data_IF_133340619945
#
_entry.id   IF_133340619945
#
_cell.length_a   1.000
_cell.length_b   1.000
_cell.length_c   1.000
_cell.angle_alpha   90.00
_cell.angle_beta   90.00
_cell.angle_gamma   90.00
#
_symmetry.space_group_name_H-M   'P 1'
#
loop_
_entity.id
_entity.type
_entity.pdbx_description
1 polymer ?
#
# COMPACT_ATOMS: atom_id res chain seq x y z
N UNK A 1 -6.29 -18.21 -9.03
CA UNK A 1 -5.80 -17.47 -10.29
C UNK A 1 -4.19 -17.10 -10.04
N UNK A 2 -3.20 -17.55 -10.64
CA UNK A 2 -2.18 -17.44 -10.58
C UNK A 2 -2.04 -15.71 -10.44
N UNK A 3 -0.97 -15.23 -9.87
CA UNK A 3 -0.86 -13.52 -9.27
C UNK A 3 -0.39 -13.07 -10.92
N UNK A 4 0.30 -14.18 -12.11
CA UNK A 4 0.90 -13.74 -13.40
C UNK A 4 -1.02 -13.11 -14.18
N UNK A 5 -1.57 -13.86 -14.12
CA UNK A 5 -3.10 -13.71 -14.90
C UNK A 5 -3.99 -12.54 -14.20
N UNK A 6 -3.57 -12.49 -13.13
CA UNK A 6 -4.12 -11.01 -11.87
C UNK A 6 -3.35 -10.20 -13.01
N UNK A 7 -2.07 -9.93 -13.36
CA UNK A 7 -1.02 -8.51 -13.51
C UNK A 7 -1.37 -8.56 -15.25
N UNK A 8 -1.13 -9.67 -15.71
CA UNK A 8 -1.97 -9.90 -17.46
C UNK A 8 -3.44 -9.15 -17.64
N UNK A 9 -4.23 -9.51 -16.84
CA UNK A 9 -5.77 -8.50 -16.93
C UNK A 9 -5.77 -6.93 -16.53
N UNK A 10 -5.13 -7.10 -15.59
CA UNK A 10 -5.62 -5.89 -14.71
C UNK A 10 -4.90 -4.74 -15.12
N UNK A 11 -3.23 -4.68 -15.83
CA UNK A 11 -2.89 -3.90 -16.20
C UNK A 11 -3.39 -3.27 -17.36
N UNK A 12 -3.70 -3.92 -18.87
CA UNK A 12 -4.55 -2.97 -19.69
C UNK A 12 -5.88 -2.58 -19.42
N UNK A 13 -6.41 -3.58 -18.44
CA UNK A 13 -7.89 -2.50 -18.12
C UNK A 13 -7.65 -1.16 -17.37
N UNK A 14 -6.56 -1.01 -16.63
CA UNK A 14 -6.10 0.67 -15.83
C UNK A 14 -5.43 1.04 -16.77
N UNK A 15 -4.87 0.67 -17.92
CA UNK A 15 -4.53 1.46 -18.89
C UNK A 15 -4.94 2.21 -20.01
N UNK A 16 -6.48 0.71 -20.29
CA UNK A 16 -7.52 1.33 -20.85
C UNK A 16 -8.54 2.21 -19.93
N UNK A 17 -8.82 2.35 -18.71
CA UNK A 17 -9.62 3.36 -18.21
C UNK A 17 -9.04 4.61 -18.39
N UNK A 18 -7.73 4.65 -17.88
CA UNK A 18 -6.79 5.73 -17.79
C UNK A 18 -6.58 6.48 -19.11
N UNK A 19 -6.71 5.55 -20.40
CA UNK A 19 -6.74 6.55 -21.78
C UNK A 19 -8.31 7.04 -21.90
N UNK A 20 -9.47 5.72 -21.80
CA UNK A 20 -10.97 6.23 -21.72
C UNK A 20 -11.32 8.04 -21.05
N UNK A 21 -10.54 8.01 -19.84
CA UNK A 21 -10.77 9.03 -18.86
C UNK A 21 -9.72 10.21 -19.61
N UNK A 22 -8.84 10.39 -20.35
CA UNK A 22 -7.58 11.03 -20.86
C UNK A 22 -9.29 10.99 -22.07
N UNK A 23 -9.26 10.57 -22.60
CA UNK A 23 -9.68 10.87 -24.42
C UNK A 23 -11.70 11.44 -23.58
N UNK A 24 -12.48 10.79 -22.97
CA UNK A 24 -13.73 11.51 -22.44
C UNK A 24 -13.12 13.31 -21.69
N UNK A 25 -12.30 13.48 -21.30
CA UNK A 25 -11.73 14.64 -20.68
C UNK A 25 -11.51 15.69 -21.76
N UNK A 26 -10.53 15.35 -22.63
CA UNK A 26 -9.91 15.99 -24.09
C UNK A 26 -11.40 16.13 -25.07
N UNK A 27 -12.31 15.56 -24.57
CA UNK A 27 -13.49 15.64 -25.70
C UNK A 27 -14.57 16.83 -24.95
N UNK A 28 -13.96 18.34 -25.66
CA UNK A 28 -15.13 19.09 -25.55
C UNK A 28 -15.84 19.04 -24.25
N UNK A 29 -15.52 20.53 -23.43
CA UNK A 29 -16.57 21.65 -22.86
C UNK A 29 -16.31 22.94 -23.39
N UNK A 30 -16.25 23.10 -24.44
CA UNK A 30 -16.83 24.36 -25.34
C UNK A 30 -18.43 24.65 -25.09
N UNK A 31 -19.04 24.42 -23.76
CA UNK A 31 -20.02 24.82 -23.28
C UNK A 31 -19.90 26.90 -23.15
N UNK A 32 -20.32 27.69 -24.34
CA UNK A 32 -20.10 28.70 -24.03
C UNK A 32 -20.17 29.11 -22.61
N UNK A 33 -19.75 30.03 -21.73
CA UNK A 33 -19.57 30.39 -20.79
C UNK A 33 -19.81 31.63 -20.41
N UNK A 34 -21.14 31.78 -20.13
CA UNK A 34 -21.77 33.51 -19.87
C UNK A 34 -21.05 34.17 -18.92
N UNK A 35 -19.98 35.12 -18.47
CA UNK A 35 -19.75 35.49 -17.52
C UNK A 35 -20.63 36.28 -16.56
N UNK A 36 -20.76 35.58 -15.05
CA UNK A 36 -21.24 35.86 -14.08
C UNK A 36 -21.25 37.54 -13.94
N UNK A 37 -22.66 38.04 -13.62
CA UNK A 37 -22.74 39.21 -13.45
C UNK A 37 -21.73 40.11 -12.68
N UNK A 38 -21.44 39.47 -11.56
CA UNK A 38 -19.99 39.76 -10.58
C UNK A 38 -19.25 40.27 -11.25
N UNK A 39 -18.48 38.60 -12.28
CA UNK A 39 -17.47 39.31 -12.73
C UNK A 39 -17.61 40.66 -13.71
N UNK A 40 -18.68 40.73 -14.61
CA UNK A 40 -18.57 42.01 -14.91
C UNK A 40 -18.83 43.29 -14.17
N UNK A 41 -19.31 43.27 -13.27
CA UNK A 41 -19.67 44.22 -11.98
C UNK A 41 -17.97 44.54 -11.07
N UNK A 42 -17.29 43.81 -11.34
CA UNK A 42 -15.84 43.91 -10.58
C UNK A 42 -14.72 44.44 -12.18
N UNK A 43 -15.06 44.17 -13.22
CA UNK A 43 -14.61 44.89 -13.89
C UNK A 43 -14.96 46.18 -14.65
N UNK A 44 -16.09 46.62 -14.11
CA UNK A 44 -16.79 48.01 -14.32
C UNK A 44 -15.87 48.80 -13.04
N UNK A 45 -15.11 48.29 -11.77
CA UNK A 45 -14.54 48.78 -10.95
C UNK A 45 -13.48 49.02 -11.46
N UNK A 46 -12.88 50.39 -11.49
CA UNK A 46 -11.70 51.39 -11.36
C UNK A 46 -10.47 50.36 -11.33
N UNK A 47 -10.08 50.56 -12.96
CA UNK A 47 -8.18 50.16 -12.96
C UNK A 47 -7.45 51.14 -12.24
N UNK A 48 -6.88 50.30 -11.56
CA UNK A 48 -5.17 50.90 -10.27
C UNK A 48 -4.91 52.00 -11.33
N UNK A 49 -4.56 51.65 -12.87
CA UNK A 49 -3.39 52.03 -13.92
C UNK A 49 -4.57 53.66 -14.39
N UNK A 50 -5.24 54.15 -13.84
CA UNK A 50 -5.77 55.56 -13.90
C UNK A 50 -5.43 56.25 -12.57
N UNK A 51 -4.55 55.93 -11.91
CA UNK A 51 -4.92 56.77 -10.90
C UNK A 51 -3.04 56.92 -10.57
N UNK A 52 -2.68 58.22 -11.33
CA UNK A 52 -1.35 59.15 -10.79
C UNK A 52 -1.84 60.39 -10.80
N UNK A 53 -1.78 60.65 -9.42
CA UNK A 53 -1.46 61.71 -9.16
C UNK A 53 -1.65 63.35 -9.78
N UNK A 54 -1.70 63.96 -8.46
CA UNK A 54 -1.58 65.08 -9.15
C UNK A 54 -2.33 66.46 -10.07
N UNK A 55 -3.51 67.43 -8.76
CA UNK A 55 -3.97 68.63 -9.14
C UNK A 55 -5.28 68.50 -9.79
N UNK A 56 -6.17 69.50 -9.04
CA UNK A 56 -7.65 70.32 -9.43
C UNK A 56 -8.70 68.94 -9.24
N UNK A 57 -9.39 69.54 -8.00
CA UNK A 57 -10.76 68.69 -7.71
C UNK A 57 -11.64 67.68 -8.55
N UNK A 58 -11.37 66.23 -8.19
CA UNK A 58 -12.47 65.64 -8.80
C UNK A 58 -13.43 66.01 -9.97
N UNK A 59 -12.94 66.26 -10.80
CA UNK A 59 -13.92 66.94 -12.53
C UNK A 59 -14.97 66.39 -12.76
N UNK A 60 -16.16 66.06 -12.53
CA UNK A 60 -17.09 65.13 -12.21
C UNK A 60 -17.73 64.75 -13.61
N UNK A 61 -18.12 63.61 -14.27
CA UNK A 61 -18.09 63.04 -15.44
C UNK A 61 -19.03 64.21 -16.09
N UNK A 62 -19.68 65.24 -15.70
CA UNK A 62 -20.39 65.91 -16.31
C UNK A 62 -19.90 67.65 -16.37
N UNK A 63 -18.98 67.68 -15.90
CA UNK A 63 -17.74 68.57 -16.26
C UNK A 63 -17.20 68.63 -17.41
N UNK A 64 -16.57 67.24 -17.56
CA UNK A 64 -15.72 66.71 -18.88
C UNK A 64 -16.58 66.97 -19.52
N UNK A 65 -18.17 66.35 -19.86
CA UNK A 65 -19.54 66.33 -21.32
C UNK A 65 -19.33 67.96 -21.48
N UNK A 66 -19.50 69.04 -20.50
CA UNK A 66 -19.64 70.34 -20.88
C UNK A 66 -18.65 70.69 -21.43
N UNK A 67 -17.25 70.80 -20.93
CA UNK A 67 -16.22 71.13 -21.75
C UNK A 67 -15.96 70.54 -23.25
N UNK A 68 -16.24 69.08 -23.48
CA UNK A 68 -16.23 68.62 -24.74
C UNK A 68 -17.30 68.94 -25.71
N UNK A 69 -18.69 69.51 -24.98
CA UNK A 69 -19.64 69.76 -25.90
C UNK A 69 -19.08 71.61 -25.92
N UNK A 70 -18.33 72.24 -25.78
CA UNK A 70 -18.09 73.65 -25.44
C UNK A 70 -16.95 73.78 -26.65
N UNK A 71 -15.36 72.79 -26.87
CA UNK A 71 -14.55 72.74 -27.89
C UNK A 71 -15.51 72.67 -29.19
N UNK A 72 -16.40 71.55 -28.76
CA UNK A 72 -16.99 70.61 -29.80
C UNK A 72 -18.07 72.29 -30.90
N UNK A 73 -17.99 73.03 -30.24
CA UNK A 73 -18.76 74.37 -30.20
C UNK A 73 -18.45 75.33 -30.93
N UNK A 74 -17.05 75.82 -30.51
CA UNK A 74 -15.77 76.71 -31.32
C UNK A 74 -15.71 76.64 -32.34
N UNK A 75 -15.00 77.70 -33.44
CA UNK A 75 -14.26 77.47 -34.90
C UNK A 75 -13.37 76.86 -34.72
N UNK A 76 -13.49 75.80 -34.58
CA UNK A 76 -11.86 75.22 -34.63
C UNK A 76 -11.43 74.56 -36.07
N UNK A 77 -10.13 75.48 -36.77
CA UNK A 77 -10.45 75.45 -38.17
C UNK A 77 -9.62 74.11 -38.71
N UNK A 78 -8.91 73.02 -37.66
CA UNK A 78 -8.24 72.15 -37.79
C UNK A 78 -9.27 71.12 -37.49
N UNK A 79 -9.96 70.57 -38.25
CA UNK A 79 -10.85 69.55 -38.42
C UNK A 79 -9.88 68.45 -39.60
N UNK A 80 -9.36 67.36 -39.29
CA UNK A 80 -8.68 66.45 -40.37
C UNK A 80 -10.03 65.91 -40.84
N UNK A 81 -10.07 65.62 -42.16
CA UNK A 81 -11.41 65.29 -42.98
C UNK A 81 -11.57 63.70 -42.01
N UNK A 82 -12.68 63.31 -41.64
CA UNK A 82 -13.15 62.10 -41.10
C UNK A 82 -12.86 60.96 -42.14
N UNK A 83 -12.31 60.33 -42.57
CA UNK A 83 -11.99 59.24 -43.63
C UNK A 83 -13.62 58.52 -43.17
N UNK A 84 -14.35 58.53 -44.32
CA UNK A 84 -15.67 57.40 -44.59
C UNK A 84 -15.38 56.00 -43.56
N UNK A 85 -15.93 55.83 -42.36
CA UNK A 85 -15.44 54.74 -41.47
C UNK A 85 -15.88 53.73 -42.26
N UNK A 86 -14.53 52.85 -42.60
CA UNK A 86 -15.05 51.75 -43.40
C UNK A 86 -15.50 50.60 -42.30
N UNK A 87 -17.05 50.30 -42.61
CA UNK A 87 -17.67 49.53 -42.35
C UNK A 87 -17.13 47.98 -41.14
N UNK A 88 -17.23 48.57 -39.84
CA UNK A 88 -16.38 47.66 -39.17
C UNK A 88 -16.16 45.84 -40.22
N UNK A 89 -15.51 45.50 -40.37
CA UNK A 89 -15.44 44.28 -40.59
C UNK A 89 -15.78 43.31 -40.19
N UNK A 90 -17.01 42.08 -40.91
CA UNK A 90 -17.35 41.59 -39.56
C UNK A 90 -16.27 40.51 -39.50
N UNK A 91 -16.10 40.16 -37.59
CA UNK A 91 -15.05 39.34 -37.20
C UNK A 91 -16.23 38.05 -38.18
N UNK A 92 -14.44 37.22 -38.77
CA UNK A 92 -14.65 36.26 -39.63
C UNK A 92 -13.86 35.27 -38.75
N UNK A 93 -14.22 34.76 -37.57
CA UNK A 93 -13.67 33.68 -36.75
C UNK A 93 -12.65 32.58 -37.67
N UNK A 94 -11.24 32.69 -37.48
CA UNK A 94 -10.13 32.19 -38.06
C UNK A 94 -10.18 30.60 -37.69
N UNK A 95 -10.27 30.21 -39.92
CA UNK A 95 -10.05 28.93 -39.74
C UNK A 95 -9.51 27.88 -38.58
N UNK A 96 -10.89 26.70 -37.86
CA UNK A 96 -9.62 25.92 -36.68
C UNK A 96 -8.62 25.24 -37.19
N UNK A 97 -8.09 24.91 -38.79
CA UNK A 97 -7.27 24.50 -39.58
C UNK A 97 -5.66 25.21 -38.90
N UNK A 98 -6.65 26.33 -39.26
CA UNK A 98 -5.07 27.73 -38.81
C UNK A 98 -4.72 28.28 -37.08
N UNK A 99 -5.41 27.43 -36.62
CA UNK A 99 -5.60 28.59 -34.92
C UNK A 99 -4.91 26.90 -34.55
N UNK A 100 -4.56 25.75 -34.64
CA UNK A 100 -4.36 24.40 -34.27
C UNK A 100 -4.28 24.23 -32.51
N UNK A 101 -2.87 24.39 -31.98
CA UNK A 101 -3.28 24.44 -30.45
C UNK A 101 -3.51 26.05 -29.75
N UNK A 102 -4.63 26.31 -29.19
CA UNK A 102 -4.60 27.67 -28.60
C UNK A 102 -3.94 27.63 -27.42
N UNK A 103 -3.50 28.82 -26.86
CA UNK A 103 -2.43 29.25 -25.82
C UNK A 103 -3.35 28.09 -24.69
N UNK A 104 -4.49 28.37 -24.27
CA UNK A 104 -5.48 28.21 -23.50
C UNK A 104 -4.90 26.34 -23.18
N UNK A 105 -5.60 26.06 -24.61
CA UNK A 105 -5.28 24.33 -24.55
C UNK A 105 -3.95 24.03 -24.43
N UNK A 106 -2.68 24.26 -24.58
CA UNK A 106 -1.45 24.21 -24.49
C UNK A 106 -1.45 24.59 -22.65
N UNK A 107 -1.20 25.43 -21.98
CA UNK A 107 -1.35 25.12 -20.61
C UNK A 107 -2.59 24.31 -19.72
N UNK A 108 -3.64 24.41 -20.10
CA UNK A 108 -4.86 23.06 -19.34
C UNK A 108 -3.80 21.86 -19.83
N UNK A 109 -3.68 21.45 -20.64
CA UNK A 109 -2.84 20.05 -21.25
C UNK A 109 -1.56 20.00 -20.32
N UNK A 110 -0.61 21.27 -20.20
CA UNK A 110 0.78 20.93 -19.96
C UNK A 110 0.84 20.67 -18.32
N UNK A 111 -0.48 21.57 -17.77
CA UNK A 111 -0.78 21.76 -16.13
C UNK A 111 -1.25 20.24 -16.26
N UNK A 112 -2.14 19.74 -16.86
CA UNK A 112 -2.93 18.47 -16.33
C UNK A 112 -1.55 17.15 -16.75
N UNK A 113 -0.86 17.47 -17.40
CA UNK A 113 0.56 16.38 -17.49
C UNK A 113 1.35 16.70 -16.49
N UNK A 114 1.74 17.51 -15.91
CA UNK A 114 2.46 17.96 -15.31
C UNK A 114 2.15 16.88 -13.93
N UNK A 115 1.12 17.45 -13.04
CA UNK A 115 0.40 16.70 -12.47
C UNK A 115 -0.16 15.11 -12.70
N UNK A 116 -0.38 14.64 -13.45
CA UNK A 116 -0.87 13.77 -13.94
C UNK A 116 0.77 12.69 -13.88
N UNK A 117 1.58 13.35 -13.90
CA UNK A 117 3.30 12.86 -14.11
C UNK A 117 3.52 12.79 -12.45
N UNK A 118 3.75 13.95 -11.96
CA UNK A 118 3.98 13.87 -10.45
C UNK A 118 3.07 12.91 -9.32
N UNK A 119 1.66 13.02 -9.93
CA UNK A 119 0.92 12.45 -8.86
C UNK A 119 1.06 10.59 -9.33
N UNK A 120 1.28 10.53 -10.44
CA UNK A 120 1.50 9.09 -10.59
C UNK A 120 2.56 8.79 -9.93
N UNK A 121 3.69 9.63 -10.27
CA UNK A 121 5.00 9.17 -9.91
C UNK A 121 5.17 8.95 -8.22
N UNK A 122 4.35 9.78 -7.77
CA UNK A 122 4.41 9.52 -5.99
C UNK A 122 3.63 8.24 -5.94
N UNK A 123 2.43 8.19 -6.49
CA UNK A 123 2.07 6.90 -5.76
C UNK A 123 2.25 6.01 -6.28
N UNK A 124 3.10 5.77 -7.45
CA UNK A 124 3.80 4.63 -7.66
C UNK A 124 5.38 3.98 -6.62
N UNK A 125 5.82 5.28 -5.49
CA UNK A 125 6.39 5.46 -5.33
C UNK A 125 6.10 5.34 -3.67
N UNK A 126 4.39 5.27 -3.61
CA UNK A 126 3.81 4.91 -2.15
C UNK A 126 3.93 3.30 -2.28
N UNK A 127 3.53 3.10 -3.51
CA UNK A 127 3.42 1.75 -3.77
C UNK A 127 4.68 0.87 -3.51
N UNK A 128 5.28 1.54 -4.45
CA UNK A 128 6.63 0.90 -3.97
C UNK A 128 7.40 0.48 -2.49
N UNK A 129 6.92 1.80 -2.04
CA UNK A 129 7.27 1.48 -0.29
C UNK A 129 6.50 0.68 0.31
N UNK A 130 5.16 0.30 0.15
CA UNK A 130 4.78 -0.43 0.77
C UNK A 130 4.44 -2.17 0.34
N UNK A 131 5.29 -2.37 -0.76
CA UNK A 131 5.86 -3.73 -1.53
C UNK A 131 6.90 -3.92 -0.65
N UNK A 132 6.72 -5.70 -0.46
CA UNK A 132 7.31 -6.19 0.61
C UNK A 132 8.95 -6.63 -0.20
N UNK A 133 10.02 -5.97 0.53
CA UNK A 133 11.19 -6.72 0.58
C UNK A 133 11.69 -7.84 0.90
N UNK A 134 11.18 -8.80 -0.14
CA UNK A 134 12.01 -10.26 0.41
C UNK A 134 13.27 -10.65 0.49
N UNK A 135 14.18 -9.71 1.23
CA UNK A 135 15.56 -9.94 1.92
C UNK A 135 15.50 -9.99 3.44
N UNK A 136 15.46 -11.01 4.07
CA UNK A 136 16.64 -11.29 5.60
C UNK A 136 15.31 -11.21 6.20
N UNK A 137 15.69 -12.25 7.01
CA UNK A 137 14.33 -12.37 7.82
C UNK A 137 13.33 -13.04 7.81
N UNK A 138 12.17 -13.34 8.63
CA UNK A 138 11.16 -14.15 8.21
C UNK A 138 10.49 -14.20 6.35
N UNK A 139 10.51 -15.65 6.05
CA UNK A 139 10.47 -15.43 4.85
C UNK A 139 11.76 -15.97 3.97
N UNK A 140 12.46 -16.18 5.07
CA UNK A 140 13.94 -16.88 4.15
C UNK A 140 14.47 -17.53 5.25
N UNK A 141 15.46 -18.26 4.71
CA UNK A 141 16.49 -19.05 5.41
C UNK A 141 17.15 -18.14 6.55
N UNK A 142 16.78 -18.15 8.01
CA UNK A 142 17.45 -17.96 9.32
C UNK A 142 18.60 -18.65 10.34
N UNK A 143 19.76 -18.37 9.65
CA UNK A 143 21.06 -19.23 10.62
C UNK A 143 20.73 -18.75 12.27
N UNK A 144 20.33 -20.13 12.72
CA UNK A 144 20.03 -19.56 14.37
C UNK A 144 21.17 -19.88 15.28
N UNK A 145 22.35 -20.79 15.16
CA UNK A 145 23.57 -21.61 15.99
C UNK A 145 23.56 -22.70 15.77
N UNK A 146 24.69 -23.15 17.04
CA UNK A 146 25.12 -24.47 16.94
C UNK A 146 23.72 -25.50 17.35
N UNK A 147 24.01 -26.88 16.99
CA UNK A 147 22.55 -27.59 17.49
C UNK A 147 22.56 -28.10 18.74
N UNK A 148 23.60 -28.01 19.43
CA UNK A 148 24.34 -28.49 20.68
C UNK A 148 23.65 -27.61 21.66
N UNK A 149 24.46 -26.36 21.40
CA UNK A 149 24.07 -25.47 22.19
C UNK A 149 22.33 -25.32 22.33
N UNK A 150 21.79 -25.31 21.35
CA UNK A 150 20.20 -25.28 21.25
C UNK A 150 19.50 -26.10 21.98
N UNK A 151 20.07 -27.57 22.09
CA UNK A 151 19.20 -28.83 22.12
C UNK A 151 20.09 -28.89 23.97
N UNK A 152 20.68 -28.53 24.16
CA UNK A 152 21.50 -28.41 26.08
C UNK A 152 20.58 -27.70 26.45
N UNK A 153 20.86 -26.64 25.82
CA UNK A 153 19.85 -25.08 26.81
C UNK A 153 18.13 -25.48 26.39
N UNK A 154 17.54 -25.96 25.60
CA UNK A 154 16.53 -26.38 25.63
C UNK A 154 16.06 -27.73 26.55
N UNK A 155 16.87 -28.49 27.45
CA UNK A 155 16.58 -29.80 27.73
C UNK A 155 16.87 -29.00 28.96
N UNK A 156 17.86 -28.65 29.40
CA UNK A 156 18.27 -27.92 30.85
C UNK A 156 17.09 -27.06 30.95
N UNK A 157 17.06 -26.02 30.76
CA UNK A 157 15.99 -25.50 30.78
C UNK A 157 14.39 -26.26 31.07
N UNK A 158 14.30 -26.94 29.88
CA UNK A 158 12.88 -27.55 29.92
C UNK A 158 11.85 -27.05 28.75
N UNK A 159 12.46 -25.77 28.35
CA UNK A 159 11.81 -24.69 27.50
C UNK A 159 12.37 -24.57 26.09
N UNK A 160 11.24 -24.13 25.38
CA UNK A 160 11.39 -23.95 23.90
C UNK A 160 12.81 -23.09 23.35
N UNK A 161 13.47 -23.27 22.46
CA UNK A 161 14.64 -22.19 22.22
C UNK A 161 13.69 -21.36 21.44
N UNK A 162 13.51 -19.95 21.34
CA UNK A 162 12.86 -19.56 21.04
C UNK A 162 13.45 -18.02 19.99
N UNK A 163 13.32 -18.12 19.07
CA UNK A 163 14.25 -17.41 17.73
C UNK A 163 13.09 -16.47 17.32
N UNK A 164 12.98 -15.29 17.52
CA UNK A 164 12.39 -13.88 17.61
C UNK A 164 12.85 -13.45 16.16
N UNK A 165 13.69 -13.82 15.34
CA UNK A 165 13.74 -12.93 13.74
C UNK A 165 12.70 -13.97 13.08
N UNK A 166 13.08 -15.47 13.65
CA UNK A 166 11.95 -16.29 12.23
C UNK A 166 10.39 -16.31 12.81
N UNK A 167 10.27 -16.03 14.18
CA UNK A 167 8.88 -16.49 15.13
C UNK A 167 8.42 -17.81 15.12
N UNK A 168 9.26 -18.79 15.81
CA UNK A 168 9.55 -19.97 15.86
C UNK A 168 10.27 -20.72 16.77
N UNK A 169 9.84 -21.72 17.66
CA UNK A 169 10.31 -22.30 18.45
C UNK A 169 11.06 -23.86 17.82
N UNK A 170 12.36 -24.48 18.30
CA UNK A 170 13.24 -24.77 18.45
C UNK A 170 13.37 -25.83 19.61
N UNK A 171 12.51 -27.13 19.50
CA UNK A 171 12.11 -28.18 20.59
C UNK A 171 13.05 -29.30 19.80
N UNK A 172 13.38 -30.07 21.34
CA UNK A 172 14.28 -31.55 20.83
C UNK A 172 13.21 -32.66 20.87
N UNK A 173 13.44 -33.05 19.66
CA UNK A 173 12.58 -34.11 18.94
C UNK A 173 12.75 -35.38 19.59
N UNK A 174 12.12 -36.27 20.53
CA UNK A 174 12.62 -37.66 21.17
C UNK A 174 13.10 -38.76 19.96
N UNK A 175 14.12 -39.44 20.31
CA UNK A 175 14.64 -40.19 19.18
C UNK A 175 13.65 -41.63 19.33
N UNK A 176 12.91 -41.85 20.39
CA UNK A 176 11.52 -43.16 20.52
C UNK A 176 10.30 -42.79 19.34
N UNK A 177 10.71 -41.13 19.02
CA UNK A 177 9.71 -41.16 17.90
C UNK A 177 9.48 -40.91 16.58
N UNK A 178 11.07 -41.03 16.38
CA UNK A 178 11.57 -40.46 14.96
C UNK A 178 10.77 -41.92 13.91
N UNK A 179 10.86 -43.14 14.23
CA UNK A 179 10.06 -44.00 13.52
C UNK A 179 9.12 -43.99 13.11
N UNK A 180 7.84 -43.32 14.06
CA UNK A 180 6.66 -42.99 14.07
C UNK A 180 6.78 -42.18 13.08
N UNK A 181 7.31 -40.88 13.31
CA UNK A 181 7.88 -39.58 12.52
C UNK A 181 7.49 -39.92 10.96
N UNK A 182 8.72 -40.69 10.39
CA UNK A 182 8.78 -40.91 9.07
C UNK A 182 7.92 -41.71 8.33
N UNK A 183 6.65 -41.76 8.65
CA UNK A 183 5.56 -42.27 8.36
C UNK A 183 4.11 -40.87 8.55
N UNK A 184 3.91 -39.84 9.27
CA UNK A 184 3.31 -38.83 9.96
C UNK A 184 3.74 -37.53 8.92
N UNK A 185 5.23 -37.15 9.28
CA UNK A 185 5.25 -35.63 8.64
C UNK A 185 5.91 -35.57 7.63
N UNK A 186 6.17 -34.25 6.80
CA UNK A 186 6.57 -34.37 5.50
C UNK A 186 8.10 -34.72 5.66
N UNK A 187 8.60 -34.93 4.13
CA UNK A 187 9.98 -35.16 3.97
C UNK A 187 10.56 -33.89 3.99
N UNK A 188 10.00 -32.64 3.76
CA UNK A 188 11.05 -31.52 4.15
C UNK A 188 11.11 -31.17 6.14
N UNK A 189 10.59 -32.02 6.68
CA UNK A 189 10.91 -31.61 7.60
C UNK A 189 11.48 -32.88 8.78
N UNK A 190 11.47 -33.93 8.39
CA UNK A 190 12.36 -35.30 8.52
C UNK A 190 13.65 -34.69 8.68
N UNK A 191 14.35 -34.30 7.86
CA UNK A 191 15.75 -33.72 8.45
C UNK A 191 16.07 -33.33 9.85
N UNK A 192 15.17 -32.56 9.88
CA UNK A 192 15.47 -31.97 11.34
C UNK A 192 15.48 -33.00 12.16
N UNK A 193 13.76 -33.54 12.34
CA UNK A 193 13.78 -34.74 13.06
C UNK A 193 14.54 -35.56 13.17
N UNK A 194 15.21 -35.91 12.09
CA UNK A 194 16.24 -37.34 12.17
C UNK A 194 17.29 -37.16 12.94
N UNK A 195 17.85 -35.49 12.95
CA UNK A 195 18.62 -34.98 13.97
C UNK A 195 18.00 -34.88 15.54
N UNK A 196 16.90 -34.76 15.90
CA UNK A 196 16.38 -34.75 17.30
C UNK A 196 16.00 -33.12 17.23
N UNK A 197 15.91 -32.22 16.13
CA UNK A 197 15.21 -31.36 16.51
C UNK A 197 13.95 -31.17 15.83
N UNK A 198 13.09 -29.99 15.86
CA UNK A 198 11.78 -29.51 15.31
C UNK A 198 11.84 -28.25 15.57
N UNK A 199 11.56 -27.28 14.25
CA UNK A 199 11.04 -26.16 14.18
C UNK A 199 9.23 -25.64 14.16
N UNK A 200 8.75 -25.12 15.17
CA UNK A 200 7.44 -25.15 15.22
C UNK A 200 7.34 -23.65 14.84
N UNK A 201 6.38 -23.61 14.34
CA UNK A 201 6.03 -21.87 13.97
C UNK A 201 5.03 -21.47 14.88
N UNK A 202 5.61 -20.23 15.55
CA UNK A 202 4.86 -20.11 16.98
C UNK A 202 3.50 -19.46 16.51
N UNK A 203 2.58 -19.46 15.07
CA UNK A 203 1.13 -19.05 15.11
C UNK A 203 0.07 -20.13 15.11
N UNK A 204 -0.55 -20.28 16.00
CA UNK A 204 -1.56 -20.81 16.23
C UNK A 204 -2.52 -21.36 14.61
N UNK A 205 -2.47 -21.93 14.60
CA UNK A 205 -3.90 -23.16 13.20
C UNK A 205 -4.72 -22.77 13.25
N UNK A 206 -5.35 -22.30 14.38
CA UNK A 206 -7.11 -22.10 14.35
C UNK A 206 -6.95 -20.48 13.71
N UNK A 207 -6.56 -19.39 14.47
CA UNK A 207 -6.65 -17.50 14.06
C UNK A 207 -5.35 -17.34 14.13
N UNK A 208 -4.45 -17.71 13.99
CA UNK A 208 -2.74 -17.04 14.50
C UNK A 208 -2.25 -16.39 15.75
N UNK A 209 -3.30 -16.54 16.57
CA UNK A 209 -2.47 -16.00 17.62
C UNK A 209 -1.34 -16.42 18.04
N UNK A 210 -0.20 -15.61 18.80
CA UNK A 210 0.92 -16.28 19.29
C UNK A 210 0.57 -17.52 20.75
N UNK A 211 1.35 -18.82 20.27
CA UNK A 211 1.08 -20.06 20.98
C UNK A 211 2.19 -19.66 22.20
N UNK A 212 2.19 -19.71 23.32
CA UNK A 212 2.78 -19.41 24.31
C UNK A 212 3.36 -21.34 24.91
N UNK A 213 4.34 -21.18 26.12
CA UNK A 213 5.03 -22.73 26.22
C UNK A 213 4.28 -22.61 27.79
N UNK A 214 3.85 -23.46 27.99
CA UNK A 214 3.77 -23.82 29.82
C UNK A 214 4.61 -24.66 30.34
N UNK A 215 5.35 -24.36 31.71
CA UNK A 215 6.30 -25.08 31.68
C UNK A 215 5.80 -26.21 32.91
N UNK A 216 4.55 -25.95 33.31
CA UNK A 216 3.52 -27.16 33.85
C UNK A 216 3.34 -28.36 33.45
N UNK A 217 2.43 -27.90 32.10
CA UNK A 217 1.87 -29.17 31.65
C UNK A 217 3.40 -29.33 30.29
N UNK A 218 4.32 -29.00 30.17
CA UNK A 218 5.50 -28.98 29.26
C UNK A 218 4.27 -28.96 28.00
N UNK A 219 3.39 -28.37 27.65
CA UNK A 219 2.75 -28.11 26.28
C UNK A 219 2.76 -26.95 25.92
N UNK A 220 2.81 -26.47 24.53
CA UNK A 220 2.25 -25.23 24.07
C UNK A 220 0.88 -25.10 24.18
N UNK A 221 0.26 -23.81 24.94
CA UNK A 221 -1.40 -24.00 25.20
C UNK A 221 -1.88 -22.47 24.96
N UNK A 222 -2.42 -22.21 23.45
CA UNK A 222 -3.02 -21.08 23.05
C UNK A 222 -3.92 -20.21 24.20
N UNK A 223 -3.67 -19.38 24.86
CA UNK A 223 -4.66 -18.21 25.60
C UNK A 223 -5.77 -17.85 24.74
N UNK A 224 -5.95 -17.95 23.42
CA UNK A 224 -6.63 -16.90 22.95
C UNK A 224 -8.44 -18.45 23.31
N UNK A 225 -8.12 -19.41 22.40
CA UNK A 225 -8.99 -19.82 22.52
C UNK A 225 -9.02 -21.99 22.95
N UNK A 226 -7.74 -22.03 23.85
CA UNK A 226 -7.54 -22.93 24.54
C UNK A 226 -6.65 -24.07 23.80
N UNK A 227 -6.41 -23.72 22.18
CA UNK A 227 -5.66 -24.57 21.84
C UNK A 227 -4.83 -25.42 22.02
N UNK A 228 -4.59 -26.59 22.64
CA UNK A 228 -2.90 -27.09 23.20
C UNK A 228 -2.18 -28.25 22.31
N UNK A 229 -0.93 -28.02 22.27
CA UNK A 229 -0.29 -28.92 21.23
C UNK A 229 0.99 -29.29 22.24
N UNK A 230 1.74 -30.66 21.85
CA UNK A 230 2.80 -31.10 22.97
C UNK A 230 3.95 -30.64 22.35
N UNK A 231 5.00 -31.11 23.04
CA UNK A 231 6.35 -30.28 22.72
C UNK A 231 6.88 -29.97 21.25
N UNK A 232 6.40 -31.66 20.58
CA UNK A 232 6.55 -31.25 19.26
C UNK A 232 5.39 -31.09 18.28
N UNK A 233 4.63 -30.08 19.04
CA UNK A 233 3.54 -29.19 18.10
C UNK A 233 2.49 -29.91 17.64
N UNK A 234 2.14 -31.41 18.10
CA UNK A 234 0.93 -32.31 17.71
C UNK A 234 0.23 -31.84 18.55
N UNK A 235 -1.27 -31.74 17.97
CA UNK A 235 -2.70 -31.13 18.46
C UNK A 235 -3.40 -32.11 19.60
N UNK A 236 -3.23 -31.39 20.86
CA UNK A 236 -3.68 -32.40 21.62
C UNK A 236 -5.36 -31.86 22.23
N UNK A 237 -5.69 -30.59 22.37
CA UNK A 237 -6.73 -30.37 22.76
C UNK A 237 -7.18 -28.37 22.09
N UNK A 238 -8.55 -28.64 21.85
CA UNK A 238 -8.93 -27.34 21.23
C UNK A 238 -9.83 -27.28 20.00
N UNK A 239 -10.00 -25.92 19.94
CA UNK A 239 -10.29 -25.85 18.34
C UNK A 239 -9.68 -25.75 17.05
N UNK A 240 -8.20 -25.86 17.41
CA UNK A 240 -7.34 -25.60 16.23
C UNK A 240 -7.73 -26.63 15.20
N UNK A 241 -7.93 -26.55 13.68
CA UNK A 241 -8.20 -27.96 12.96
C UNK A 241 -6.77 -29.21 12.49
N UNK A 242 -5.45 -28.39 12.87
CA UNK A 242 -4.44 -29.48 12.85
C UNK A 242 -3.27 -29.58 14.26
N UNK A 243 -2.51 -29.80 13.92
CA UNK A 243 -1.20 -29.26 14.71
C UNK A 243 -0.51 -28.18 14.72
N UNK A 244 0.62 -27.12 15.35
CA UNK A 244 1.46 -26.68 14.81
C UNK A 244 1.97 -26.97 13.39
N UNK A 245 1.83 -25.43 12.76
CA UNK A 245 2.90 -25.40 11.34
C UNK A 245 3.94 -25.19 11.92
N UNK A 246 4.90 -26.11 10.99
CA UNK A 246 6.62 -26.40 11.19
C UNK A 246 7.05 -25.75 9.97
N UNK A 247 8.43 -25.28 10.12
CA UNK A 247 9.70 -25.09 8.81
C UNK A 247 10.53 -26.15 8.82
N UNK A 248 11.25 -26.07 7.51
CA UNK A 248 12.31 -27.50 7.10
C UNK A 248 13.42 -26.78 8.00
N UNK A 249 14.38 -27.86 8.40
CA UNK A 249 15.67 -27.55 9.65
C UNK A 249 16.32 -28.16 8.70
N UNK A 250 17.61 -27.37 8.19
CA UNK A 250 18.93 -27.71 7.47
C UNK A 250 20.15 -27.63 8.47
N UNK A 251 20.86 -28.98 8.78
CA UNK A 251 21.86 -28.72 9.84
C UNK A 251 23.31 -29.14 8.87
N UNK A 252 23.99 -27.87 8.96
CA UNK A 252 25.47 -27.75 8.08
C UNK A 252 26.63 -27.69 8.67
N UNK A 253 27.25 -28.42 9.24
CA UNK A 253 28.60 -28.61 10.01
C UNK A 253 28.37 -27.84 11.83
N UNK A 254 27.26 -28.81 12.19
CA UNK A 254 26.68 -28.50 13.19
C UNK A 254 25.83 -27.08 13.67
N UNK A 255 25.50 -26.71 12.36
CA UNK A 255 24.98 -24.87 12.48
C UNK A 255 23.64 -24.85 12.12
N UNK A 256 22.61 -24.83 12.98
CA UNK A 256 20.97 -24.46 12.28
C UNK A 256 21.02 -23.76 11.74
N UNK A 257 20.10 -24.05 10.56
CA UNK A 257 19.44 -23.31 9.27
C UNK A 257 18.28 -23.75 9.35
N UNK A 258 17.02 -22.45 8.69
CA UNK A 258 15.40 -22.74 9.38
C UNK A 258 15.36 -22.15 8.46
N UNK A 259 14.33 -22.71 7.19
CA UNK A 259 13.59 -21.80 6.04
C UNK A 259 12.13 -21.58 6.32
N UNK A 260 12.30 -20.21 7.12
CA UNK A 260 10.81 -19.50 7.28
C UNK A 260 10.00 -18.92 5.75
N UNK A 261 10.73 -19.15 4.58
CA UNK A 261 9.97 -19.21 3.46
C UNK A 261 8.75 -20.50 3.25
N UNK A 262 9.32 -21.38 3.77
CA UNK A 262 8.39 -22.45 3.57
C UNK A 262 7.48 -22.82 4.77
N UNK A 263 6.53 -22.29 5.12
CA UNK A 263 5.81 -23.23 6.12
C UNK A 263 5.02 -24.42 5.80
N UNK A 264 5.60 -25.41 6.51
CA UNK A 264 4.63 -26.94 6.46
C UNK A 264 3.31 -27.00 7.23
N UNK A 265 2.42 -26.98 6.52
CA UNK A 265 1.47 -27.50 7.63
C UNK A 265 1.10 -28.79 8.45
N UNK A 266 0.33 -28.08 9.89
CA UNK A 266 0.80 -28.96 11.03
C UNK A 266 0.42 -30.52 11.10
N UNK A 267 0.92 -31.51 11.17
CA UNK A 267 0.32 -32.93 11.07
C UNK A 267 -1.11 -33.01 11.76
N UNK A 268 -2.09 -33.72 11.04
CA UNK A 268 -3.34 -34.29 11.53
C UNK A 268 -3.65 -34.43 13.22
N UNK A 269 -5.00 -34.17 13.14
CA UNK A 269 -5.68 -34.06 14.64
C UNK A 269 -5.70 -35.85 14.83
N UNK A 270 -5.17 -35.87 15.80
CA UNK A 270 -5.01 -37.68 16.77
C UNK A 270 -3.29 -37.92 16.72
N UNK A 271 -2.40 -37.46 15.78
CA UNK A 271 -1.25 -37.39 16.04
C UNK A 271 -0.25 -37.67 16.87
N UNK A 272 0.30 -38.72 17.78
CA UNK A 272 0.66 -38.82 19.25
C UNK A 272 1.97 -39.86 18.48
N UNK A 273 3.04 -38.74 17.51
CA UNK A 273 4.55 -40.10 17.02
C UNK A 273 5.35 -40.11 18.40
N UNK A 274 5.21 -39.18 19.45
CA UNK A 274 6.27 -39.39 20.69
C UNK A 274 5.61 -39.56 22.38
N UNK A 275 3.93 -39.75 21.66
CA UNK A 275 3.45 -40.53 23.15
C UNK A 275 3.36 -39.85 24.26
N UNK A 276 3.41 -38.44 24.27
CA UNK A 276 4.42 -37.04 25.03
C UNK A 276 2.39 -36.78 25.71
N UNK A 277 2.02 -37.14 26.62
CA UNK A 277 1.04 -36.78 27.86
C UNK A 277 1.26 -34.89 28.60
N UNK A 278 0.51 -34.72 29.09
CA UNK A 278 0.49 -33.62 29.83
C UNK A 278 1.06 -33.67 31.08
N UNK A 279 2.44 -33.15 31.35
CA UNK A 279 3.15 -33.30 32.80
C UNK A 279 2.54 -33.20 33.76
N UNK A 280 2.10 -32.44 33.67
CA UNK A 280 1.69 -31.15 34.84
C UNK A 280 -0.03 -30.73 34.73
N UNK A 281 -0.07 -29.26 35.48
CA UNK A 281 -1.39 -28.77 35.03
C UNK A 281 -1.57 -27.90 33.78
N UNK A 282 -2.33 -27.29 33.21
CA UNK A 282 -2.52 -26.80 32.40
C UNK A 282 -2.20 -25.26 32.78
N UNK A 283 -1.77 -24.54 31.81
CA UNK A 283 -1.57 -23.15 32.35
C UNK A 283 -2.75 -22.06 31.81
N UNK A 284 -3.44 -22.53 30.44
CA UNK A 284 -4.66 -21.94 29.92
C UNK A 284 -5.60 -22.63 31.50
N UNK A 285 -6.29 -22.88 32.03
CA UNK A 285 -7.49 -23.57 32.24
C UNK A 285 -8.36 -23.73 31.31
N UNK A 286 -8.45 -24.75 31.37
CA UNK A 286 -9.27 -25.48 29.85
C UNK A 286 -10.51 -24.76 29.93
N UNK A 287 -11.01 -23.96 28.99
CA UNK A 287 -12.10 -22.95 29.08
C UNK A 287 -13.11 -23.53 28.52
N UNK A 288 -14.18 -24.12 29.69
CA UNK A 288 -15.45 -24.31 29.40
C UNK A 288 -16.05 -23.45 28.60
N UNK A 289 -16.50 -24.10 27.33
CA UNK A 289 -17.01 -23.05 26.23
C UNK A 289 -17.96 -24.38 26.00
#
# INVERSE_FOLDING_TARGET
MEGTTVLTIAIPVLVALGALVLFTTSRRRDTGAALSREARRRDRGQSPFLADEDEAGAVSGREVELAAARTARGPGTDIEPVRPASAPVAYVPPDPEFIGVTRRQFFNRSIIAMFGLGLSGFGAACLAFLWPTLKGGFGGTITVGKLEDILSEATSSREPFYVSEGRFYLNPFPSSGISSAQSIYSDAVLPGIEQGVIALYQKCPHLGCRVPWCDTSQWFECGCHGSQYNRVGEKKGGPAPRGMDMFPVAISGGTVSVDTGLVIQGVPIGTNSTGQEAEGPHCVSGGSH
#
